data_IF_990763060014
#
_entry.id   IF_990763060014
#
_cell.length_a   1.000
_cell.length_b   1.000
_cell.length_c   1.000
_cell.angle_alpha   90.00
_cell.angle_beta   90.00
_cell.angle_gamma   90.00
#
_symmetry.space_group_name_H-M   'P 1'
#
loop_
_entity.id
_entity.type
_entity.pdbx_description
1 polymer ?
#
# COMPACT_ATOMS: atom_id res chain seq x y z
N UNK A 1 -25.51 -42.06 -11.01
CA UNK A 1 -24.24 -41.43 -9.68
C UNK A 1 -23.55 -40.27 -10.11
N UNK A 2 -23.93 -39.16 -10.33
CA UNK A 2 -23.29 -37.99 -10.39
C UNK A 2 -22.74 -37.22 -9.16
N UNK A 3 -21.31 -37.61 -9.45
CA UNK A 3 -20.26 -37.27 -8.46
C UNK A 3 -20.36 -35.59 -7.88
N UNK A 4 -20.43 -35.35 -6.74
CA UNK A 4 -21.02 -34.18 -6.18
C UNK A 4 -20.10 -32.96 -6.79
N UNK A 5 -20.39 -32.76 -7.93
CA UNK A 5 -19.44 -31.15 -8.02
C UNK A 5 -19.79 -29.99 -7.37
N UNK A 6 -19.46 -29.87 -5.78
CA UNK A 6 -19.18 -28.80 -5.13
C UNK A 6 -19.03 -27.29 -5.89
N UNK A 7 -20.31 -26.81 -5.29
CA UNK A 7 -20.52 -25.34 -6.29
C UNK A 7 -19.01 -24.19 -6.29
N UNK A 8 -18.78 -23.82 -7.54
CA UNK A 8 -17.35 -23.31 -7.59
C UNK A 8 -17.42 -22.16 -6.39
N UNK A 9 -15.92 -22.54 -5.63
CA UNK A 9 -16.00 -21.17 -4.58
C UNK A 9 -16.06 -20.05 -4.80
N UNK A 10 -16.91 -19.05 -4.49
CA UNK A 10 -16.71 -17.60 -5.10
C UNK A 10 -15.74 -17.11 -4.76
N UNK A 11 -14.94 -16.14 -5.56
CA UNK A 11 -13.70 -15.51 -5.02
C UNK A 11 -14.08 -14.50 -4.13
N UNK A 12 -15.00 -14.22 -3.41
CA UNK A 12 -15.44 -13.32 -2.42
C UNK A 12 -14.97 -14.66 -0.97
N UNK A 13 -15.15 -15.87 -1.29
CA UNK A 13 -14.81 -16.70 -0.18
C UNK A 13 -13.33 -17.02 -0.21
N UNK A 14 -12.25 -16.92 -0.69
CA UNK A 14 -10.69 -17.22 -1.16
C UNK A 14 -10.21 -16.82 0.17
N UNK A 15 -9.45 -17.67 0.83
CA UNK A 15 -8.97 -17.23 1.73
C UNK A 15 -8.38 -15.74 2.16
N UNK A 16 -7.42 -15.64 0.82
CA UNK A 16 -6.56 -14.14 1.14
C UNK A 16 -7.50 -13.34 0.86
N UNK A 17 -8.79 -13.26 0.30
CA UNK A 17 -9.74 -12.01 0.76
C UNK A 17 -10.43 -12.29 1.76
N UNK A 18 -10.86 -13.41 2.74
CA UNK A 18 -10.94 -13.01 3.97
C UNK A 18 -9.65 -12.55 4.64
N UNK A 19 -8.69 -13.39 4.38
CA UNK A 19 -7.79 -12.18 5.26
C UNK A 19 -7.80 -10.47 5.15
N UNK A 20 -7.59 -10.44 3.67
CA UNK A 20 -7.89 -8.88 3.32
C UNK A 20 -9.19 -8.37 4.03
N UNK A 21 -10.42 -8.97 3.99
CA UNK A 21 -11.37 -8.06 4.88
C UNK A 21 -11.30 -8.47 6.68
N UNK A 22 -10.47 -9.59 7.28
CA UNK A 22 -10.24 -9.47 8.44
C UNK A 22 -9.18 -7.87 8.78
N UNK A 23 -8.28 -7.63 8.14
CA UNK A 23 -7.59 -6.24 7.73
C UNK A 23 -8.01 -5.44 7.81
N UNK A 24 -9.21 -4.78 6.80
CA UNK A 24 -10.22 -3.45 7.13
C UNK A 24 -10.66 -3.47 8.44
N UNK A 25 -11.27 -5.04 8.86
CA UNK A 25 -11.98 -4.97 10.86
C UNK A 25 -10.77 -4.49 11.85
N UNK A 26 -9.91 -4.98 11.47
CA UNK A 26 -8.11 -4.36 12.20
C UNK A 26 -8.87 -3.57 12.66
N UNK A 27 -8.46 -2.54 11.22
CA UNK A 27 -8.35 -0.88 11.34
C UNK A 27 -9.26 -0.21 11.59
N UNK A 28 -10.69 -0.88 11.58
CA UNK A 28 -11.56 -0.10 12.55
C UNK A 28 -11.71 -0.38 13.57
N UNK A 29 -11.13 -1.39 14.35
CA UNK A 29 -10.73 -1.41 15.92
C UNK A 29 -10.00 -0.52 16.11
N UNK A 30 -8.81 -0.54 15.54
CA UNK A 30 -7.73 0.30 15.86
C UNK A 30 -7.80 1.56 15.93
N UNK A 31 -8.92 2.23 15.31
CA UNK A 31 -9.41 3.58 15.47
C UNK A 31 -10.40 3.53 16.80
N UNK A 32 -10.60 3.27 17.14
CA UNK A 32 -11.44 3.33 18.65
C UNK A 32 -10.80 2.83 19.91
N UNK A 33 -9.45 2.58 19.56
CA UNK A 33 -8.54 1.77 20.85
C UNK A 33 -7.32 3.02 21.13
N UNK A 34 -6.91 2.93 22.35
CA UNK A 34 -5.71 3.89 22.74
C UNK A 34 -4.43 3.53 21.89
N UNK A 35 -3.50 4.80 21.81
CA UNK A 35 -2.28 4.81 21.01
C UNK A 35 -1.77 3.47 20.91
N UNK A 36 -1.04 3.05 22.03
CA UNK A 36 -0.59 1.77 22.12
C UNK A 36 -1.27 0.62 21.55
N UNK A 37 -2.46 0.07 21.57
CA UNK A 37 -3.07 -1.21 21.09
C UNK A 37 -3.37 -0.36 19.50
N UNK A 38 -3.72 0.71 19.17
CA UNK A 38 -3.39 1.18 17.46
C UNK A 38 -2.61 0.46 16.93
N UNK A 39 -1.40 1.03 17.86
CA UNK A 39 0.36 0.50 17.08
C UNK A 39 -0.45 -1.00 16.84
N UNK A 40 -0.61 -1.50 18.10
CA UNK A 40 -0.49 -3.39 17.98
C UNK A 40 -1.19 -3.70 16.91
N UNK A 41 -2.60 -3.36 16.82
CA UNK A 41 -3.86 -3.22 15.59
C UNK A 41 -2.99 -3.37 14.40
N UNK A 42 -2.86 -2.11 14.43
CA UNK A 42 -2.56 -1.56 12.73
C UNK A 42 -1.17 -2.50 12.80
N UNK A 43 -0.22 -2.84 13.19
CA UNK A 43 1.00 -3.39 13.09
C UNK A 43 0.48 -5.22 12.58
N UNK A 44 -0.18 -5.20 13.74
CA UNK A 44 -0.71 -6.91 13.03
C UNK A 44 -1.33 -6.47 11.28
N UNK A 45 -2.57 -5.81 11.37
CA UNK A 45 -3.03 -5.66 9.78
C UNK A 45 -2.09 -5.54 8.87
N UNK A 46 -0.67 -4.65 9.08
CA UNK A 46 0.14 -4.38 8.13
C UNK A 46 0.56 -5.71 7.91
N UNK A 47 1.37 -6.70 8.52
CA UNK A 47 1.56 -8.01 8.51
C UNK A 47 0.96 -8.86 7.63
N UNK A 48 -0.46 -8.85 8.13
CA UNK A 48 -1.71 -9.41 7.09
C UNK A 48 -1.81 -9.67 5.68
N UNK A 49 -0.76 -8.23 5.21
CA UNK A 49 -1.14 -7.75 4.02
C UNK A 49 0.16 -9.41 3.21
N UNK A 50 1.24 -9.38 3.80
CA UNK A 50 2.61 -9.92 3.68
C UNK A 50 1.83 -11.52 2.92
N UNK A 51 0.86 -11.85 4.60
CA UNK A 51 0.38 -13.15 4.45
C UNK A 51 -0.64 -13.30 3.51
N UNK A 52 -1.81 -12.22 3.17
CA UNK A 52 -2.64 -12.52 1.53
C UNK A 52 -2.33 -12.65 0.72
N UNK A 53 -1.10 -12.48 0.45
CA UNK A 53 -0.25 -12.36 -1.09
C UNK A 53 0.45 -13.72 -1.15
N UNK A 54 1.08 -14.56 -0.12
CA UNK A 54 1.43 -15.30 0.03
C UNK A 54 0.49 -16.48 0.19
N UNK A 55 -0.41 -16.64 0.50
CA UNK A 55 -1.73 -17.72 0.69
C UNK A 55 -2.21 -17.78 -0.67
N UNK A 56 -2.11 -16.05 -1.54
CA UNK A 56 -2.86 -16.65 -2.84
C UNK A 56 -2.08 -17.15 -3.79
N UNK A 57 -0.84 -16.73 -3.53
CA UNK A 57 0.28 -17.82 -4.28
C UNK A 57 0.28 -19.52 -4.39
N UNK A 58 0.06 -19.67 -2.55
CA UNK A 58 0.37 -20.88 -2.72
C UNK A 58 -1.16 -21.81 -3.25
N UNK A 59 -2.03 -20.86 -2.59
CA UNK A 59 -3.47 -21.64 -2.56
C UNK A 59 -4.00 -21.64 -4.25
N UNK A 60 -3.41 -20.94 -4.92
CA UNK A 60 -3.47 -20.54 -6.46
C UNK A 60 -4.59 -20.15 -6.55
N UNK A 61 -5.26 -18.81 -5.32
CA UNK A 61 -6.43 -18.20 -5.48
C UNK A 61 -6.42 -17.16 -5.62
N UNK A 62 -5.35 -16.49 -6.37
CA UNK A 62 -5.05 -14.99 -7.10
C UNK A 62 -6.29 -14.48 -7.82
N UNK A 63 -7.08 -13.30 -7.75
CA UNK A 63 -7.94 -12.88 -8.38
C UNK A 63 -8.01 -11.27 -8.63
N UNK A 64 -8.74 -10.93 -9.06
CA UNK A 64 -8.82 -9.52 -9.61
C UNK A 64 -8.93 -8.80 -8.24
N UNK A 65 -10.82 -9.65 -7.76
CA UNK A 65 -11.34 -8.78 -6.46
C UNK A 65 -10.03 -8.77 -5.28
N UNK A 66 -9.00 -9.81 -5.45
CA UNK A 66 -7.97 -9.85 -3.97
C UNK A 66 -6.97 -8.82 -4.81
N UNK A 67 -6.51 -8.15 -5.42
CA UNK A 67 -5.64 -7.57 -6.65
C UNK A 67 -6.19 -5.80 -5.96
N UNK A 68 -7.44 -5.37 -5.89
CA UNK A 68 -8.48 -4.49 -5.79
C UNK A 68 -8.56 -4.40 -4.11
N UNK A 69 -8.78 -5.25 -4.06
CA UNK A 69 -8.89 -5.29 -2.22
C UNK A 69 -7.93 -4.88 -1.51
N UNK A 70 -6.80 -5.50 -1.95
CA UNK A 70 -5.75 -5.62 -1.64
C UNK A 70 -4.80 -3.99 -1.30
N UNK A 71 -4.95 -3.53 -2.83
CA UNK A 71 -4.53 -2.11 -2.56
C UNK A 71 -5.45 -1.21 -2.34
N UNK A 72 -6.98 -1.37 -2.20
CA UNK A 72 -7.38 -0.17 -1.78
C UNK A 72 -7.49 -0.52 -0.22
N UNK A 73 -7.46 -1.52 0.49
CA UNK A 73 -6.73 -1.78 2.10
C UNK A 73 -5.66 -1.02 2.06
N UNK A 74 -4.47 -1.60 1.64
CA UNK A 74 -3.73 -0.57 1.71
C UNK A 74 -3.43 1.02 1.73
N UNK A 75 -4.39 1.75 0.79
CA UNK A 75 -4.24 3.34 0.85
C UNK A 75 -5.40 3.87 2.30
N UNK A 76 -6.19 2.77 2.60
CA UNK A 76 -6.94 2.87 3.90
C UNK A 76 -6.45 2.51 4.92
N UNK A 77 -5.62 2.14 4.85
CA UNK A 77 -4.15 2.16 5.97
C UNK A 77 -3.51 2.78 6.03
N UNK A 78 -3.13 3.61 5.36
CA UNK A 78 -2.33 4.40 5.24
C UNK A 78 -2.60 5.98 5.46
N UNK A 79 -4.05 5.92 5.17
CA UNK A 79 -4.45 7.11 5.25
C UNK A 79 -4.85 7.32 7.27
N UNK A 80 -5.69 5.60 7.50
CA UNK A 80 -5.54 6.27 9.32
C UNK A 80 -4.48 6.05 9.68
N UNK A 81 -2.99 5.64 9.65
CA UNK A 81 -2.12 5.73 10.18
C UNK A 81 -1.51 7.27 9.85
N UNK A 82 -1.86 7.76 8.89
CA UNK A 82 -1.52 9.60 8.69
C UNK A 82 -2.62 10.11 9.62
N UNK A 83 -3.67 10.09 9.70
CA UNK A 83 -4.75 10.04 10.86
C UNK A 83 -4.94 10.37 11.73
N UNK A 84 -4.17 8.99 12.56
CA UNK A 84 -3.66 9.29 13.93
C UNK A 84 -2.33 10.23 14.11
N UNK A 85 -1.63 9.96 13.02
CA UNK A 85 -0.06 10.76 13.68
C UNK A 85 -0.84 12.25 13.61
N UNK A 86 -1.60 12.67 12.78
CA UNK A 86 -1.54 13.90 12.83
C UNK A 86 -2.69 14.37 14.01
N UNK A 87 -3.61 13.32 14.25
CA UNK A 87 -4.36 14.07 15.99
C UNK A 87 -2.95 14.35 16.73
N UNK A 88 -1.95 13.57 16.94
CA UNK A 88 -0.61 13.40 18.13
C UNK A 88 0.60 14.53 17.58
N UNK A 89 0.22 14.89 16.44
CA UNK A 89 1.03 16.03 15.93
C UNK A 89 0.50 16.60 14.80
N UNK A 90 0.48 17.91 15.53
CA UNK A 90 -1.29 18.30 14.49
C UNK A 90 0.29 19.73 13.54
N UNK A 91 1.28 19.39 13.76
CA UNK A 91 2.28 20.08 13.15
C UNK A 91 2.72 19.15 11.78
N UNK A 92 2.70 18.14 11.70
CA UNK A 92 2.28 17.74 10.59
C UNK A 92 1.51 17.15 9.86
N UNK A 93 0.58 18.34 10.32
CA UNK A 93 -0.77 18.22 9.31
C UNK A 93 -0.36 18.45 7.68
N UNK A 94 0.19 19.15 7.15
CA UNK A 94 0.44 20.43 6.02
C UNK A 94 1.23 18.62 4.94
N UNK A 95 2.79 18.44 5.68
CA UNK A 95 3.37 17.03 4.99
C UNK A 95 2.64 15.96 4.84
N UNK A 96 1.82 15.36 5.69
CA UNK A 96 1.11 14.73 5.92
C UNK A 96 0.04 14.17 4.65
N UNK A 97 -0.62 15.24 4.99
CA UNK A 97 -1.72 15.38 4.17
C UNK A 97 -1.61 15.46 2.56
N UNK A 98 -0.45 16.50 1.99
CA UNK A 98 0.39 16.18 0.94
C UNK A 98 0.82 14.72 0.25
N UNK A 99 1.59 13.82 1.40
CA UNK A 99 1.97 12.74 1.16
C UNK A 99 0.62 12.09 0.72
N UNK A 100 -0.34 12.32 1.37
CA UNK A 100 -1.31 10.84 1.30
C UNK A 100 -2.42 11.34 -0.15
N UNK A 101 -2.17 12.52 -0.47
CA UNK A 101 -3.20 13.34 -1.67
C UNK A 101 -2.12 12.68 -3.14
N UNK A 102 -0.57 12.71 -2.93
CA UNK A 102 0.08 12.21 -3.75
C UNK A 102 -0.06 10.77 -4.49
N UNK A 103 -0.34 9.82 -2.93
CA UNK A 103 -0.03 8.38 -3.06
C UNK A 103 -1.29 7.75 -3.24
N UNK A 104 -2.48 8.64 -3.42
CA UNK A 104 -3.66 8.16 -3.49
C UNK A 104 -3.81 8.55 -5.14
N UNK A 105 -3.83 9.47 -5.76
CA UNK A 105 -3.75 10.29 -7.05
C UNK A 105 -2.79 9.25 -7.75
N UNK A 106 -1.21 9.69 -7.12
CA UNK A 106 -0.55 8.15 -8.28
C UNK A 106 -0.86 7.10 -8.52
N UNK A 107 -1.22 6.25 -7.75
CA UNK A 107 -1.84 4.93 -7.63
C UNK A 107 -3.38 4.98 -8.35
N UNK A 108 -4.36 5.63 -8.56
CA UNK A 108 -5.13 5.94 -9.03
C UNK A 108 -4.79 5.94 -10.96
N UNK A 109 -3.73 7.24 -10.94
CA UNK A 109 -3.13 6.99 -12.58
C UNK A 109 -3.22 5.90 -12.69
N UNK A 110 -2.18 5.05 -11.64
CA UNK A 110 -1.49 4.07 -12.80
C UNK A 110 -2.22 3.23 -12.53
N UNK A 111 -3.36 3.00 -12.18
CA UNK A 111 -4.36 1.77 -12.37
C UNK A 111 -5.13 2.44 -13.66
N UNK A 112 -6.03 3.40 -13.83
CA UNK A 112 -6.70 3.90 -14.93
C UNK A 112 -5.74 3.91 -16.38
N UNK A 113 -4.15 3.90 -16.01
CA UNK A 113 -3.21 3.84 -17.29
C UNK A 113 -3.31 2.43 -17.57
N UNK A 114 -3.54 1.35 -16.45
CA UNK A 114 -3.21 -0.02 -16.90
C UNK A 114 -4.97 -0.97 -17.16
N UNK A 115 -6.11 0.14 -16.80
CA UNK A 115 -6.94 -0.16 -17.87
C UNK A 115 -6.72 0.10 -19.22
N UNK A 116 -6.46 1.53 -19.06
CA UNK A 116 -7.06 2.20 -20.83
C UNK A 116 -5.80 1.90 -21.58
N UNK A 117 -4.72 1.50 -21.22
CA UNK A 117 -3.55 1.22 -22.35
C UNK A 117 -3.83 -0.36 -22.25
N UNK A 118 -4.34 -0.69 -24.22
CA UNK A 118 -4.51 -1.83 -24.32
C UNK A 118 -2.62 -2.90 -24.50
N UNK A 119 -1.68 -1.99 -24.29
CA UNK A 119 -0.63 -2.28 -24.54
C UNK A 119 0.21 -2.71 -23.60
N UNK A 120 0.12 -3.96 -22.74
CA UNK A 120 0.41 -4.88 -21.48
C UNK A 120 2.17 -5.48 -21.82
N UNK A 121 2.81 -4.06 -22.55
CA UNK A 121 4.16 -4.47 -22.61
C UNK A 121 5.05 -2.89 -22.97
N UNK A 122 5.75 -2.08 -22.31
CA UNK A 122 6.48 -0.96 -22.04
C UNK A 122 6.45 0.01 -21.06
N UNK A 123 5.43 0.32 -19.99
CA UNK A 123 5.80 1.48 -19.44
C UNK A 123 7.19 1.71 -19.08
N UNK A 124 7.72 0.39 -19.25
CA UNK A 124 9.09 0.85 -18.21
C UNK A 124 10.54 1.22 -19.26
N UNK A 125 10.24 1.13 -20.54
CA UNK A 125 11.23 1.14 -21.51
C UNK A 125 11.69 2.06 -22.09
N UNK A 126 11.87 3.13 -21.23
CA UNK A 126 12.44 4.59 -21.32
C UNK A 126 13.99 4.56 -20.43
N UNK A 127 14.80 5.14 -21.11
CA UNK A 127 16.41 4.97 -20.56
C UNK A 127 16.88 6.04 -19.78
N UNK A 128 15.69 6.94 -19.22
CA UNK A 128 15.94 7.99 -18.25
C UNK A 128 15.71 7.73 -16.66
N UNK A 129 16.48 9.08 -16.01
CA UNK A 129 17.12 8.72 -15.08
C UNK A 129 15.50 8.79 -14.13
N UNK A 130 14.27 8.77 -14.59
CA UNK A 130 13.19 8.79 -13.90
C UNK A 130 12.65 7.34 -14.30
N UNK A 131 12.76 6.31 -15.23
CA UNK A 131 12.35 5.47 -15.25
C UNK A 131 13.44 4.44 -14.66
N UNK A 132 14.80 4.42 -14.18
CA UNK A 132 15.91 4.01 -13.45
C UNK A 132 15.26 4.04 -11.81
N UNK A 133 15.14 5.17 -11.66
CA UNK A 133 14.34 5.29 -10.25
C UNK A 133 13.22 4.12 -10.13
N UNK A 134 12.64 4.64 -10.36
CA UNK A 134 11.35 3.89 -10.44
C UNK A 134 11.58 2.64 -10.90
N UNK A 135 12.54 1.79 -11.44
CA UNK A 135 12.50 0.32 -11.77
C UNK A 135 13.60 0.36 -10.37
N UNK A 136 14.62 0.58 -9.91
CA UNK A 136 14.77 0.38 -8.68
C UNK A 136 14.08 0.37 -7.81
N UNK A 137 13.22 0.93 -7.53
CA UNK A 137 12.44 1.26 -6.76
C UNK A 137 11.17 -0.45 -6.51
N UNK A 138 10.90 -0.52 -7.76
CA UNK A 138 9.86 -1.76 -8.02
C UNK A 138 10.67 -3.11 -8.09
N UNK A 139 11.64 -3.37 -7.31
CA UNK A 139 12.25 -4.49 -6.83
C UNK A 139 12.05 -4.68 -5.60
N UNK A 140 11.36 -6.14 -5.88
CA UNK A 140 10.74 -6.80 -4.42
C UNK A 140 11.29 -6.23 -3.09
N UNK A 141 12.38 -6.97 -2.58
CA UNK A 141 13.05 -5.98 -1.54
C UNK A 141 12.80 -4.63 -1.47
N UNK A 142 13.38 -3.71 -2.28
CA UNK A 142 13.37 -2.53 -2.07
C UNK A 142 12.67 -1.94 -1.44
N UNK A 143 11.13 -2.42 -2.27
CA UNK A 143 9.98 -2.08 -2.41
C UNK A 143 9.11 -1.76 -0.80
N UNK A 144 9.50 -3.68 -0.33
CA UNK A 144 9.50 -3.91 0.91
C UNK A 144 9.70 -3.11 2.23
N UNK A 145 11.40 -2.32 2.03
CA UNK A 145 11.93 -1.84 2.86
C UNK A 145 11.23 -0.55 3.18
N UNK A 146 11.20 0.29 1.73
CA UNK A 146 10.61 1.46 2.09
C UNK A 146 9.39 1.34 2.43
N UNK A 147 8.33 0.67 2.25
CA UNK A 147 7.07 0.60 2.52
C UNK A 147 6.82 0.07 3.89
N UNK A 148 7.96 -0.40 4.26
CA UNK A 148 8.50 -0.75 6.25
C UNK A 148 8.69 0.23 6.73
N UNK A 149 9.73 0.92 6.18
CA UNK A 149 10.33 1.97 6.54
C UNK A 149 9.47 3.60 6.85
N UNK A 150 8.61 3.45 5.91
CA UNK A 150 7.38 4.18 5.77
C UNK A 150 6.48 3.95 7.03
N UNK A 151 6.16 3.13 7.10
CA UNK A 151 5.07 2.68 8.18
C UNK A 151 5.90 3.05 9.82
N UNK A 152 6.84 2.66 9.34
CA UNK A 152 8.04 2.38 11.24
C UNK A 152 7.98 4.24 11.72
N UNK A 153 8.48 4.68 10.41
CA UNK A 153 8.35 6.15 10.75
C UNK A 153 7.34 6.55 11.58
N UNK A 154 5.79 6.57 10.86
CA UNK A 154 4.77 7.26 11.28
C UNK A 154 4.42 6.44 12.59
N UNK A 155 4.32 4.92 12.85
CA UNK A 155 4.69 4.49 14.26
C UNK A 155 5.16 4.97 15.36
N UNK A 156 6.18 5.48 14.90
CA UNK A 156 7.51 5.60 15.96
C UNK A 156 7.32 6.83 16.27
N UNK A 157 6.66 7.81 15.28
CA UNK A 157 6.08 9.31 15.97
C UNK A 157 4.83 8.99 16.47
N UNK A 158 4.52 8.06 16.54
CA UNK A 158 2.95 7.97 17.53
C UNK A 158 3.16 7.20 18.96
N UNK A 159 4.21 6.24 19.27
CA UNK A 159 4.66 5.57 20.49
C UNK A 159 5.61 5.42 20.84
N UNK A 160 6.83 5.27 19.67
CA UNK A 160 7.93 4.51 20.17
C UNK A 160 8.97 5.87 20.63
N UNK A 161 8.62 7.07 20.04
CA UNK A 161 9.35 8.39 19.91
C UNK A 161 11.18 8.29 20.03
N UNK A 162 11.62 7.14 19.20
CA UNK A 162 12.95 6.93 18.98
C UNK A 162 13.96 7.88 18.00
N UNK A 163 15.43 8.51 18.31
CA UNK A 163 15.35 9.84 17.59
C UNK A 163 16.30 9.10 16.45
N UNK A 164 17.25 8.12 16.76
CA UNK A 164 17.42 7.67 15.54
C UNK A 164 16.45 6.41 14.16
N UNK A 165 15.49 6.09 14.97
CA UNK A 165 14.39 5.66 13.96
C UNK A 165 14.13 6.96 13.17
N UNK A 166 13.63 7.77 14.16
CA UNK A 166 12.92 8.96 13.33
C UNK A 166 13.69 9.97 11.56
N UNK A 167 15.38 9.60 12.32
CA UNK A 167 16.05 10.01 11.28
C UNK A 167 16.07 9.46 10.07
N UNK A 168 16.67 8.03 10.21
CA UNK A 168 16.72 6.65 9.45
C UNK A 168 14.99 6.62 8.42
N UNK A 169 14.49 6.34 9.15
CA UNK A 169 12.92 6.12 8.51
C UNK A 169 12.22 7.13 7.75
N UNK A 170 12.60 8.61 8.46
CA UNK A 170 12.15 9.65 8.09
C UNK A 170 13.01 9.67 6.85
N UNK A 171 14.35 9.48 6.40
CA UNK A 171 14.52 9.35 5.21
C UNK A 171 13.83 8.60 3.80
N UNK A 172 13.15 7.31 4.19
CA UNK A 172 12.80 6.32 3.92
C UNK A 172 11.61 6.86 3.44
N UNK A 173 10.95 7.49 4.07
CA UNK A 173 9.78 8.07 3.42
C UNK A 173 9.71 9.27 2.46
N UNK A 174 10.35 9.92 3.01
CA UNK A 174 10.99 10.97 2.05
C UNK A 174 11.25 10.62 0.67
N UNK A 175 11.98 9.70 0.91
CA UNK A 175 12.27 8.61 -0.62
C UNK A 175 10.68 8.28 -1.31
N UNK A 176 10.23 7.82 -0.38
CA UNK A 176 8.41 6.89 -0.97
C UNK A 176 7.82 8.00 -1.34
N UNK A 177 8.14 9.15 -0.64
CA UNK A 177 7.14 10.16 -1.13
C UNK A 177 7.58 11.03 -2.60
N UNK A 178 8.90 11.15 -3.07
CA UNK A 178 9.38 10.91 -3.90
C UNK A 178 9.05 10.07 -5.30
N UNK A 179 9.00 9.14 -4.67
CA UNK A 179 8.48 7.55 -5.98
C UNK A 179 7.38 8.04 -6.39
N UNK A 180 6.21 8.30 -5.25
CA UNK A 180 5.06 8.45 -5.92
C UNK A 180 4.60 9.90 -6.83
N UNK A 181 5.55 10.76 -6.41
CA UNK A 181 5.51 12.39 -7.30
C UNK A 181 6.00 11.73 -8.64
N UNK A 182 7.28 10.85 -8.90
CA UNK A 182 7.73 10.37 -9.89
C UNK A 182 6.65 9.11 -11.19
N UNK A 183 6.21 8.71 -10.07
CA UNK A 183 5.09 7.58 -10.60
C UNK A 183 3.83 8.46 -11.08
N UNK A 184 3.53 9.35 -10.35
CA UNK A 184 2.37 10.28 -10.68
C UNK A 184 2.57 11.02 -12.29
N UNK A 185 3.89 11.75 -12.12
CA UNK A 185 4.35 12.33 -13.42
C UNK A 185 4.55 11.12 -14.81
N UNK A 186 4.70 10.11 -14.53
CA UNK A 186 4.79 9.22 -15.20
C UNK A 186 3.79 8.53 -16.15
N UNK A 187 2.65 8.61 -14.84
CA UNK A 187 1.31 8.09 -15.46
C UNK A 187 0.97 9.05 -16.05
N UNK A 188 1.09 10.09 -15.87
CA UNK A 188 0.31 11.79 -16.74
C UNK A 188 0.65 11.66 -18.18
N UNK A 189 1.97 11.58 -18.05
CA UNK A 189 2.54 11.82 -19.56
C UNK A 189 2.31 10.11 -20.42
N UNK A 190 2.41 9.02 -19.81
CA UNK A 190 1.44 7.98 -20.25
C UNK A 190 0.07 8.13 -20.66
N UNK A 191 -0.78 8.71 -20.08
CA UNK A 191 -2.10 8.94 -20.77
C UNK A 191 -2.52 10.28 -21.58
N UNK A 192 -0.80 11.69 -21.54
CA UNK A 192 -1.28 12.57 -22.67
C UNK A 192 -1.27 12.19 -23.88
N UNK A 193 -0.57 10.75 -24.05
CA UNK A 193 -0.53 10.47 -25.52
C UNK A 193 -1.50 9.51 -25.93
N UNK A 194 -2.15 8.79 -25.47
CA UNK A 194 -3.04 7.84 -25.73
C UNK A 194 -4.71 9.05 -26.67
#
# INVERSE_FOLDING_TARGET
>A
MDTGKGKPITTLYYIPNIIGYSRVVLLFIALICSSRMFVILYSVSYLLDALDGYAARILKQESQLGYILDMATDRASSAILIIKTITLHPKMFIPLCGFLIVDIISHMFCIVHRCVSKTSHKVHAGSGLIDRVLSFYYIKPVLFIVCLGSEVFLLNSICLNNTSVYLICGSIFAFKHLTNMLQLYKAAIGLSKE
#
